data_IF_038341978713
#
_entry.id   IF_038341978713
#
_cell.length_a   1.000
_cell.length_b   1.000
_cell.length_c   1.000
_cell.angle_alpha   90.00
_cell.angle_beta   90.00
_cell.angle_gamma   90.00
#
_symmetry.space_group_name_H-M   'P 1'
#
loop_
_entity.id
_entity.type
_entity.pdbx_description
1 polymer ?
#
# COMPACT_ATOMS: atom_id res chain seq x y z
N UNK A 1 6.25 21.99 5.59
CA UNK A 1 7.39 20.62 6.50
C UNK A 1 6.49 19.76 5.95
N UNK A 2 6.59 18.71 4.57
CA UNK A 2 5.39 17.75 4.41
C UNK A 2 6.11 16.74 4.99
N UNK A 3 5.42 15.71 5.88
CA UNK A 3 5.86 14.92 6.03
C UNK A 3 5.23 13.77 5.78
N UNK A 4 5.96 12.51 4.66
CA UNK A 4 5.42 11.80 4.49
C UNK A 4 6.00 10.41 4.74
N UNK A 5 4.24 9.52 4.88
CA UNK A 5 4.45 8.35 5.83
C UNK A 5 4.81 6.88 4.12
N UNK A 6 5.67 6.30 5.09
CA UNK A 6 6.30 5.22 4.25
C UNK A 6 6.13 4.15 4.41
N UNK A 7 5.87 3.12 3.26
CA UNK A 7 4.99 1.70 3.18
C UNK A 7 6.04 0.78 2.78
N UNK A 8 6.41 0.29 3.38
CA UNK A 8 7.68 -0.97 2.42
C UNK A 8 6.73 -2.18 1.91
N UNK A 9 6.51 -2.33 0.51
CA UNK A 9 6.50 -2.98 -0.36
C UNK A 9 7.21 -3.99 -1.05
N UNK A 10 7.30 -4.87 -0.58
CA UNK A 10 8.66 -5.82 -1.53
C UNK A 10 8.24 -5.99 -2.74
N UNK A 11 8.41 -5.29 -3.66
CA UNK A 11 8.48 -5.58 -4.94
C UNK A 11 9.57 -6.46 -5.70
N UNK A 12 9.81 -8.18 -5.78
CA UNK A 12 10.92 -8.81 -6.30
C UNK A 12 10.77 -8.04 -8.13
N UNK A 13 12.15 -7.95 -8.50
CA UNK A 13 11.59 -7.82 -10.36
C UNK A 13 12.73 -9.05 -10.03
N UNK A 14 11.57 -10.23 -10.94
CA UNK A 14 12.50 -11.75 -11.43
C UNK A 14 13.89 -11.17 -12.42
N UNK A 15 14.68 -11.16 -12.10
CA UNK A 15 16.34 -11.21 -13.24
C UNK A 15 16.11 -12.70 -13.52
N UNK A 16 15.84 -12.33 -14.99
CA UNK A 16 15.72 -13.38 -16.21
C UNK A 16 17.46 -14.00 -16.48
N UNK A 17 18.20 -14.39 -15.86
CA UNK A 17 19.21 -14.40 -16.51
C UNK A 17 18.82 -15.31 -17.45
N UNK A 18 19.44 -14.51 -18.48
CA UNK A 18 19.11 -15.63 -19.75
C UNK A 18 20.36 -15.78 -20.25
N UNK A 19 20.43 -17.48 -20.05
CA UNK A 19 21.43 -18.42 -20.40
C UNK A 19 21.06 -19.01 -21.88
N UNK A 20 22.17 -18.71 -22.58
CA UNK A 20 22.13 -19.33 -24.15
C UNK A 20 21.63 -21.22 -23.85
N UNK A 21 20.31 -21.66 -24.11
CA UNK A 21 20.67 -23.02 -24.55
C UNK A 21 20.80 -24.62 -23.98
N UNK A 22 20.73 -25.14 -22.89
CA UNK A 22 20.19 -26.49 -22.50
C UNK A 22 19.11 -26.81 -22.03
N UNK A 23 18.49 -27.78 -22.58
CA UNK A 23 17.02 -28.26 -21.97
C UNK A 23 17.52 -28.91 -20.46
N UNK A 24 17.22 -27.77 -19.51
CA UNK A 24 16.97 -28.43 -18.35
C UNK A 24 15.71 -27.37 -17.53
N UNK A 25 15.39 -28.34 -16.54
CA UNK A 25 14.06 -27.53 -15.63
C UNK A 25 14.23 -26.19 -15.42
N UNK A 26 13.37 -25.40 -15.77
CA UNK A 26 12.97 -24.00 -15.25
C UNK A 26 12.76 -23.94 -14.39
N UNK A 27 13.42 -24.48 -12.60
CA UNK A 27 12.51 -24.15 -11.86
C UNK A 27 12.24 -22.70 -11.37
N UNK A 28 11.13 -21.91 -11.54
CA UNK A 28 10.97 -20.60 -11.42
C UNK A 28 10.78 -20.79 -9.70
N UNK A 29 12.26 -20.44 -9.73
CA UNK A 29 11.71 -19.95 -7.99
C UNK A 29 11.10 -18.88 -7.45
N UNK A 30 10.13 -19.37 -7.07
CA UNK A 30 9.02 -18.39 -6.55
C UNK A 30 9.74 -17.58 -6.07
N UNK A 31 9.04 -16.04 -5.86
CA UNK A 31 9.54 -15.20 -4.85
C UNK A 31 9.13 -15.19 -3.70
N UNK A 32 9.99 -15.23 -2.72
CA UNK A 32 9.42 -15.42 -1.33
C UNK A 32 9.24 -13.94 -0.91
N UNK A 33 7.78 -14.16 -0.74
CA UNK A 33 7.57 -12.85 0.09
C UNK A 33 7.10 -12.61 1.28
N UNK A 34 7.34 -11.53 2.64
CA UNK A 34 7.12 -11.46 3.75
C UNK A 34 5.42 -12.14 3.89
N UNK A 35 5.61 -12.43 4.80
CA UNK A 35 4.27 -12.80 5.58
C UNK A 35 3.52 -11.69 6.53
N UNK A 36 4.37 -10.75 6.95
CA UNK A 36 3.64 -9.51 7.72
C UNK A 36 5.07 -8.61 7.98
N UNK A 37 4.21 -7.25 8.08
CA UNK A 37 4.98 -6.22 7.89
C UNK A 37 4.65 -4.94 8.58
N UNK A 38 5.57 -4.03 9.13
CA UNK A 38 5.77 -3.17 10.15
C UNK A 38 5.82 -2.00 9.44
N UNK A 39 4.71 -1.37 10.10
CA UNK A 39 4.88 0.61 9.70
C UNK A 39 6.05 1.61 9.87
N UNK A 40 6.82 2.22 9.43
CA UNK A 40 8.10 2.71 9.26
C UNK A 40 7.73 3.81 9.97
N UNK A 41 8.92 5.04 10.39
CA UNK A 41 8.96 6.44 10.88
C UNK A 41 8.91 6.73 9.23
N UNK A 42 8.28 8.34 9.06
CA UNK A 42 8.23 8.99 8.05
C UNK A 42 9.50 9.55 7.60
N UNK A 43 10.05 8.97 6.34
CA UNK A 43 11.48 9.51 5.75
C UNK A 43 10.79 10.85 5.24
N UNK A 44 12.03 11.52 5.41
CA UNK A 44 12.56 13.28 5.06
C UNK A 44 13.33 12.62 3.73
N UNK A 45 12.58 12.96 2.55
CA UNK A 45 13.67 13.04 1.36
C UNK A 45 13.31 14.30 0.70
N UNK A 46 14.75 14.78 0.32
CA UNK A 46 14.96 16.32 0.05
C UNK A 46 14.20 16.15 -1.93
N UNK A 47 14.14 15.00 -2.53
CA UNK A 47 14.01 14.53 -3.41
C UNK A 47 12.43 13.65 -3.82
N UNK A 48 11.75 14.65 -4.50
CA UNK A 48 10.46 14.01 -4.93
C UNK A 48 10.26 12.27 -5.54
N UNK A 49 10.65 11.83 -4.62
CA UNK A 49 10.57 10.15 -4.93
C UNK A 49 9.50 9.67 -4.62
N UNK A 50 8.90 9.11 -5.40
CA UNK A 50 7.62 8.03 -5.16
C UNK A 50 8.01 6.65 -4.36
N UNK A 51 9.16 5.97 -4.20
CA UNK A 51 10.01 5.20 -3.80
C UNK A 51 11.41 5.39 -3.18
N UNK A 52 11.51 4.21 -2.41
CA UNK A 52 12.90 3.94 -2.27
C UNK A 52 13.22 2.87 -2.29
N UNK A 53 14.77 2.59 -2.74
CA UNK A 53 15.40 1.01 -2.81
C UNK A 53 16.60 0.95 -1.64
N UNK A 54 16.49 -0.37 -1.48
CA UNK A 54 17.34 -0.78 -0.71
C UNK A 54 18.08 -2.16 -0.86
N UNK A 55 19.28 -2.00 -1.00
CA UNK A 55 19.69 -3.88 -0.93
C UNK A 55 20.24 -4.36 0.08
N UNK A 56 19.60 -5.62 0.48
CA UNK A 56 19.55 -6.34 1.87
C UNK A 56 19.76 -7.26 2.01
N UNK A 57 21.12 -7.49 2.52
CA UNK A 57 21.48 -9.23 2.61
C UNK A 57 20.84 -9.60 4.00
N UNK A 58 19.61 -10.69 3.89
CA UNK A 58 19.15 -11.20 4.90
C UNK A 58 19.63 -13.09 5.40
N UNK A 59 19.95 -12.72 6.42
CA UNK A 59 20.78 -14.24 6.89
C UNK A 59 19.06 -15.13 7.83
N UNK A 60 18.52 -16.00 7.25
CA UNK A 60 17.59 -17.03 7.87
C UNK A 60 17.93 -18.02 8.69
N UNK A 61 16.96 -18.49 10.07
CA UNK A 61 17.05 -19.59 10.58
C UNK A 61 16.06 -20.74 9.93
N UNK A 62 15.94 -22.04 10.25
CA UNK A 62 15.42 -22.82 9.38
C UNK A 62 14.08 -23.44 9.65
N UNK A 63 13.30 -22.08 10.37
CA UNK A 63 12.12 -21.86 10.68
C UNK A 63 11.61 -20.36 9.50
N UNK A 64 12.36 -20.06 8.70
CA UNK A 64 12.00 -18.91 7.98
C UNK A 64 12.18 -17.63 8.63
N UNK A 65 12.66 -17.86 9.69
CA UNK A 65 12.45 -16.31 10.39
C UNK A 65 14.14 -15.97 10.12
N UNK A 66 14.43 -14.35 10.35
CA UNK A 66 15.18 -13.83 10.40
C UNK A 66 16.50 -13.97 11.37
N UNK A 67 17.53 -14.41 11.34
CA UNK A 67 18.75 -14.69 12.31
C UNK A 67 19.41 -12.96 12.19
N UNK A 68 19.34 -12.27 11.16
CA UNK A 68 20.45 -11.24 10.80
C UNK A 68 20.40 -10.96 9.82
N UNK A 69 20.71 -9.30 9.40
CA UNK A 69 20.14 -8.57 8.27
C UNK A 69 21.53 -7.39 7.99
N UNK A 70 21.84 -7.50 7.49
CA UNK A 70 22.36 -6.08 6.60
C UNK A 70 22.02 -5.81 5.37
N UNK A 71 21.64 -4.18 6.25
CA UNK A 71 22.07 -3.24 4.90
C UNK A 71 23.39 -3.13 3.86
N UNK A 72 23.30 -3.32 2.24
CA UNK A 72 24.22 -3.31 1.81
C UNK A 72 24.20 -1.68 0.88
N UNK A 73 22.94 -1.79 0.59
CA UNK A 73 22.59 0.22 0.03
C UNK A 73 21.61 0.39 1.11
N UNK A 74 21.47 1.47 1.55
CA UNK A 74 21.18 2.39 2.09
C UNK A 74 20.14 3.87 2.00
N UNK A 75 19.35 4.25 2.63
CA UNK A 75 18.86 5.50 2.48
C UNK A 75 18.94 6.33 2.51
N UNK A 76 20.23 6.92 2.95
CA UNK A 76 21.15 7.59 3.10
C UNK A 76 20.92 8.01 4.97
N UNK A 77 19.48 7.84 5.50
CA UNK A 77 19.51 8.31 6.93
C UNK A 77 19.48 7.07 7.58
N UNK A 78 20.60 7.36 8.56
CA UNK A 78 21.19 6.24 9.38
C UNK A 78 19.75 6.38 10.58
N UNK A 79 18.74 6.98 10.61
CA UNK A 79 18.05 6.18 11.83
C UNK A 79 16.42 5.99 10.82
N UNK A 80 16.13 6.07 10.36
CA UNK A 80 15.68 5.23 9.10
C UNK A 80 15.74 3.64 9.02
N UNK A 81 16.72 3.96 8.25
CA UNK A 81 17.54 2.45 7.89
C UNK A 81 17.31 1.33 9.75
N UNK A 82 18.29 2.02 10.24
CA UNK A 82 17.57 1.31 11.73
C UNK A 82 16.34 0.84 11.67
N UNK A 83 15.25 1.61 11.45
CA UNK A 83 13.69 1.78 12.19
C UNK A 83 13.38 0.08 11.00
N UNK A 84 13.88 0.49 9.45
CA UNK A 84 13.78 -0.14 8.19
C UNK A 84 13.85 -1.50 8.70
N UNK A 85 15.35 -1.71 9.11
CA UNK A 85 16.45 -2.87 9.81
C UNK A 85 15.25 -3.58 10.54
N UNK A 86 14.79 -2.92 11.90
CA UNK A 86 13.91 -3.46 13.19
C UNK A 86 12.91 -4.28 12.70
N UNK A 87 12.20 -3.25 11.24
CA UNK A 87 10.99 -3.95 10.99
C UNK A 87 11.10 -5.29 9.95
N UNK A 88 11.80 -5.00 8.89
CA UNK A 88 12.35 -6.31 8.65
C UNK A 88 12.72 -7.38 9.13
N UNK A 89 13.54 -7.41 9.93
CA UNK A 89 14.03 -8.58 11.22
C UNK A 89 12.67 -9.36 11.65
N UNK A 90 11.32 -8.71 11.82
CA UNK A 90 9.54 -9.31 12.05
C UNK A 90 9.48 -9.65 10.82
N UNK A 91 9.86 -10.04 9.86
CA UNK A 91 9.35 -10.65 8.86
C UNK A 91 9.39 -12.20 8.52
N UNK A 92 8.92 -12.93 7.97
CA UNK A 92 9.00 -13.97 7.75
C UNK A 92 9.09 -14.89 6.27
N UNK A 93 9.89 -15.46 6.25
CA UNK A 93 9.57 -15.99 4.73
C UNK A 93 9.85 -17.99 5.05
N UNK A 94 10.07 -18.35 3.71
CA UNK A 94 9.91 -19.94 3.63
C UNK A 94 10.70 -20.53 4.60
N UNK A 95 11.04 -21.54 4.74
CA UNK A 95 11.98 -22.70 5.51
C UNK A 95 13.19 -22.60 4.55
N UNK A 96 14.21 -22.46 4.52
CA UNK A 96 14.94 -22.66 3.17
C UNK A 96 15.74 -24.22 3.47
N UNK A 97 15.42 -24.71 1.84
CA UNK A 97 15.20 -26.19 1.90
C UNK A 97 17.11 -26.79 1.82
N UNK A 98 18.06 -25.38 1.76
CA UNK A 98 19.40 -26.33 2.52
C UNK A 98 20.08 -24.94 2.81
N UNK A 99 21.19 -25.43 3.66
CA UNK A 99 22.05 -24.34 4.25
C UNK A 99 22.23 -23.25 3.26
N UNK A 100 22.70 -22.95 1.89
CA UNK A 100 23.11 -22.30 1.03
C UNK A 100 22.25 -21.13 0.92
N UNK A 101 20.97 -21.39 0.97
CA UNK A 101 19.87 -20.48 0.84
C UNK A 101 18.90 -19.87 2.59
N UNK A 102 19.87 -20.16 3.35
CA UNK A 102 19.95 -19.24 4.32
C UNK A 102 20.24 -18.22 4.40
N UNK A 103 21.15 -17.29 3.16
CA UNK A 103 21.96 -16.02 3.09
C UNK A 103 21.27 -15.54 1.45
N UNK A 104 20.67 -14.37 1.54
CA UNK A 104 20.45 -13.74 -0.02
C UNK A 104 20.04 -12.51 0.10
N UNK A 105 20.70 -11.87 -0.75
CA UNK A 105 20.78 -10.71 -1.02
C UNK A 105 19.19 -10.11 -1.92
N UNK A 106 18.18 -8.97 -1.74
CA UNK A 106 17.16 -8.36 -2.17
C UNK A 106 17.11 -7.33 -2.59
N UNK A 107 16.74 -6.36 -3.30
CA UNK A 107 16.12 -5.07 -3.38
C UNK A 107 15.16 -5.16 -2.64
N UNK A 108 15.12 -4.57 -1.90
CA UNK A 108 13.15 -4.07 -1.06
C UNK A 108 13.28 -2.67 -1.70
N UNK A 109 11.66 -2.26 -1.83
CA UNK A 109 11.27 -1.21 -2.55
C UNK A 109 10.31 -0.57 -1.59
N UNK A 110 10.49 0.09 -1.75
CA UNK A 110 9.75 1.18 -0.09
C UNK A 110 9.17 2.26 -0.66
N UNK A 111 7.57 1.87 -0.64
CA UNK A 111 6.36 3.01 -1.44
C UNK A 111 6.71 4.00 -0.52
N UNK A 112 6.83 5.68 -1.15
CA UNK A 112 6.71 6.74 -0.48
C UNK A 112 5.39 7.21 -0.52
N UNK A 113 4.38 7.61 0.63
CA UNK A 113 2.89 8.16 0.48
C UNK A 113 2.96 9.56 0.69
N UNK A 114 2.72 10.12 -0.17
CA UNK A 114 2.88 11.56 0.02
C UNK A 114 1.40 11.95 1.39
N UNK A 115 1.70 12.72 2.27
CA UNK A 115 0.82 13.29 3.11
C UNK A 115 -0.24 14.44 2.62
N UNK A 116 -0.96 14.36 1.90
CA UNK A 116 -1.84 15.09 1.28
C UNK A 116 -3.01 15.23 2.22
N UNK A 117 -3.28 16.64 2.35
CA UNK A 117 -4.57 17.47 3.01
C UNK A 117 -5.55 17.25 1.79
N UNK A 118 -6.79 16.50 2.14
CA UNK A 118 -7.58 16.46 0.93
C UNK A 118 -8.86 16.61 1.68
N UNK A 119 -10.05 17.18 0.72
CA UNK A 119 -11.33 16.91 0.57
C UNK A 119 -11.86 15.29 -0.08
N UNK A 120 -12.62 15.23 0.62
CA UNK A 120 -13.39 13.59 0.34
C UNK A 120 -14.71 13.30 0.72
N UNK A 121 -15.52 12.28 -0.34
CA UNK A 121 -16.37 12.20 0.19
C UNK A 121 -16.62 10.26 0.07
N UNK A 122 -17.11 9.76 1.62
CA UNK A 122 -17.05 8.49 1.83
C UNK A 122 -18.25 7.48 1.84
N UNK A 123 -18.17 6.78 1.18
CA UNK A 123 -19.87 5.35 1.13
C UNK A 123 -19.05 4.07 1.81
N UNK A 124 -19.58 4.25 2.95
CA UNK A 124 -19.49 2.73 3.83
C UNK A 124 -20.17 1.26 3.29
N UNK A 125 -19.82 0.43 3.44
CA UNK A 125 -20.58 -0.34 2.88
C UNK A 125 -20.22 -2.27 3.64
N UNK A 126 -20.72 -2.63 4.27
CA UNK A 126 -20.74 -4.06 4.91
C UNK A 126 -20.19 -5.34 4.33
N UNK A 127 -20.41 -4.79 3.03
CA UNK A 127 -20.03 -6.46 1.96
C UNK A 127 -19.81 -5.60 0.34
N UNK A 128 -18.65 -6.37 0.22
CA UNK A 128 -18.07 -6.31 -1.43
C UNK A 128 -19.46 -6.55 -2.41
N UNK A 129 -20.54 -6.71 -1.98
CA UNK A 129 -21.54 -6.78 -3.35
C UNK A 129 -22.44 -5.31 -3.79
N UNK A 130 -22.66 -5.01 -2.02
CA UNK A 130 -23.45 -3.75 -2.10
C UNK A 130 -22.68 -2.55 -2.91
N UNK A 131 -21.47 -2.58 -2.13
CA UNK A 131 -20.87 -1.69 -3.03
C UNK A 131 -20.24 -1.49 -4.23
N UNK A 132 -20.05 -2.64 -4.73
CA UNK A 132 -19.97 -2.77 -6.33
C UNK A 132 -21.07 -2.55 -7.28
N UNK A 133 -22.70 -2.85 -6.20
CA UNK A 133 -23.42 -2.42 -7.24
C UNK A 133 -23.93 -0.56 -7.20
N UNK A 134 -23.15 -0.03 -5.96
CA UNK A 134 -23.45 1.56 -5.87
C UNK A 134 -22.75 1.60 -6.74
N UNK A 135 -20.88 0.94 -6.60
CA UNK A 135 -20.41 1.57 -7.63
C UNK A 135 -20.69 1.61 -9.16
N UNK A 136 -21.38 0.24 -9.83
CA UNK A 136 -22.02 0.41 -11.03
C UNK A 136 -23.26 1.60 -11.38
N UNK A 137 -23.67 2.12 -10.48
CA UNK A 137 -24.47 2.86 -10.40
C UNK A 137 -24.17 4.49 -10.56
N UNK A 138 -22.87 5.17 -10.15
CA UNK A 138 -21.81 5.76 -10.19
C UNK A 138 -21.40 5.69 -11.22
N UNK A 139 -21.23 4.70 -11.52
CA UNK A 139 -20.86 4.99 -13.79
C UNK A 139 -21.53 4.92 -14.27
N UNK A 140 -23.31 4.38 -14.17
CA UNK A 140 -24.26 4.49 -14.77
C UNK A 140 -24.25 6.23 -14.70
N UNK A 141 -24.05 7.33 -14.00
CA UNK A 141 -24.12 8.56 -14.32
C UNK A 141 -25.01 9.03 -13.13
N UNK A 142 -25.86 8.12 -12.09
CA UNK A 142 -25.56 8.48 -10.57
C UNK A 142 -24.66 9.64 -9.54
N UNK A 143 -25.30 10.67 -9.22
CA UNK A 143 -24.29 10.86 -8.30
C UNK A 143 -23.79 10.59 -7.05
N UNK A 144 -22.74 11.33 -6.84
CA UNK A 144 -22.24 10.50 -5.57
C UNK A 144 -22.57 10.82 -3.94
N UNK A 145 -23.00 12.34 -4.64
CA UNK A 145 -23.79 13.23 -3.17
C UNK A 145 -25.14 12.80 -3.24
N UNK A 146 -25.68 12.43 -4.34
CA UNK A 146 -26.97 11.80 -4.20
C UNK A 146 -27.41 10.28 -3.16
N UNK A 147 -25.84 9.69 -3.07
CA UNK A 147 -25.92 8.36 -2.63
C UNK A 147 -25.48 8.58 -0.67
N UNK A 148 -24.55 9.64 -0.76
CA UNK A 148 -24.59 10.56 0.73
C UNK A 148 -25.66 11.04 1.06
N UNK A 149 -26.69 11.56 0.35
CA UNK A 149 -27.74 12.27 1.54
C UNK A 149 -29.12 11.20 1.51
N UNK A 150 -29.15 10.41 0.46
CA UNK A 150 -29.89 9.07 0.59
C UNK A 150 -29.38 7.87 2.12
N UNK A 151 -28.04 8.21 2.26
CA UNK A 151 -27.59 7.26 3.38
C UNK A 151 -27.83 7.76 4.50
N UNK A 152 -28.05 9.34 4.44
CA UNK A 152 -28.36 10.17 6.29
C UNK A 152 -30.00 10.04 5.94
N UNK A 153 -30.69 9.97 5.31
CA UNK A 153 -32.18 9.79 5.21
C UNK A 153 -32.30 8.65 5.39
N UNK A 154 -31.69 7.37 5.43
CA UNK A 154 -31.48 5.57 5.37
C UNK A 154 -32.32 4.78 4.17
N UNK A 155 -32.09 5.36 3.30
CA UNK A 155 -32.84 4.76 1.74
C UNK A 155 -31.60 4.30 0.91
N UNK A 156 -30.99 3.93 1.43
CA UNK A 156 -29.74 3.23 0.36
C UNK A 156 -28.97 2.16 1.29
N UNK A 157 -28.46 0.96 0.64
CA UNK A 157 -27.51 -0.25 1.68
C UNK A 157 -26.56 0.40 1.76
N UNK A 158 -25.72 2.10 1.41
CA UNK A 158 -24.53 1.97 2.15
C UNK A 158 -25.04 2.45 3.76
N UNK A 159 -23.91 1.71 4.71
CA UNK A 159 -24.09 2.41 6.26
C UNK A 159 -23.54 3.43 6.80
N UNK A 160 -22.79 3.74 6.01
CA UNK A 160 -22.58 5.13 6.19
C UNK A 160 -22.10 6.52 5.19
N UNK A 161 -22.23 7.53 4.88
CA UNK A 161 -22.36 9.00 4.04
C UNK A 161 -22.08 9.48 4.34
N UNK A 162 -20.36 10.16 4.20
CA UNK A 162 -19.93 11.62 4.92
C UNK A 162 -19.39 11.97 3.46
N UNK A 163 -19.16 13.52 3.86
CA UNK A 163 -18.35 14.64 3.58
C UNK A 163 -16.98 14.67 4.52
N UNK A 164 -15.77 14.76 3.98
CA UNK A 164 -14.62 15.16 5.17
C UNK A 164 -13.63 16.51 4.94
N UNK A 165 -13.79 17.15 4.95
CA UNK A 165 -13.15 18.46 4.79
C UNK A 165 -11.47 18.15 5.25
N UNK A 166 -10.73 18.35 4.69
CA UNK A 166 -8.77 18.54 4.92
C UNK A 166 -8.89 17.70 5.98
N UNK A 167 -8.82 16.46 5.01
CA UNK A 167 -8.03 15.29 6.37
C UNK A 167 -6.85 14.36 5.52
N UNK A 168 -6.16 14.04 6.26
CA UNK A 168 -4.30 14.04 5.99
C UNK A 168 -4.78 12.33 5.21
N UNK A 169 -4.13 11.89 3.95
CA UNK A 169 -4.11 10.74 3.74
C UNK A 169 -3.74 9.70 3.66
N UNK A 170 -2.87 10.05 4.98
CA UNK A 170 -2.33 9.18 6.06
C UNK A 170 -2.95 8.62 7.36
N UNK A 171 -4.25 9.47 7.47
CA UNK A 171 -5.20 8.85 8.25
C UNK A 171 -6.02 7.25 8.08
N UNK A 172 -5.20 6.94 6.48
CA UNK A 172 -6.35 5.86 6.49
C UNK A 172 -4.86 4.92 6.30
N UNK A 173 -5.68 3.45 5.81
CA UNK A 173 -4.40 1.97 5.87
C UNK A 173 -3.57 2.90 4.44
N UNK A 174 -2.19 2.60 4.27
CA UNK A 174 -1.90 2.57 3.03
C UNK A 174 -1.92 2.43 1.80
N UNK A 175 -2.73 1.28 1.42
CA UNK A 175 -3.61 0.61 0.29
C UNK A 175 -4.56 1.89 -0.06
N UNK A 176 -5.11 2.38 0.77
CA UNK A 176 -5.96 3.29 0.35
C UNK A 176 -5.48 4.64 0.52
N UNK A 177 -4.43 5.15 1.51
CA UNK A 177 -3.86 6.27 1.40
C UNK A 177 -3.47 6.71 -0.54
N UNK A 178 -3.27 5.57 -0.85
CA UNK A 178 -2.01 5.58 -1.81
C UNK A 178 -3.20 5.88 -2.81
N UNK A 179 -4.36 5.18 -2.56
CA UNK A 179 -5.87 5.35 -3.85
C UNK A 179 -5.90 6.93 -4.23
N UNK A 180 -6.45 7.57 -2.73
CA UNK A 180 -7.17 8.81 -2.29
C UNK A 180 -5.76 9.95 -3.05
N UNK A 181 -4.19 9.79 -2.66
CA UNK A 181 -3.59 10.87 -3.43
C UNK A 181 -3.72 10.68 -5.22
N UNK A 182 -3.70 9.47 -5.86
CA UNK A 182 -3.99 9.08 -6.92
C UNK A 182 -5.24 9.44 -7.45
N UNK A 183 -6.13 9.76 -6.95
CA UNK A 183 -7.66 10.10 -7.25
C UNK A 183 -7.44 11.49 -7.92
N UNK A 184 -7.90 12.10 -9.17
CA UNK A 184 -8.52 12.87 -9.47
C UNK A 184 -9.49 13.74 -9.16
N UNK A 185 -9.32 15.43 -9.08
CA UNK A 185 -10.69 16.16 -8.66
C UNK A 185 -11.53 15.42 -9.31
N UNK A 186 -13.49 15.24 -8.60
CA UNK A 186 -14.41 14.85 -9.22
C UNK A 186 -14.47 13.60 -9.42
N UNK A 187 -13.06 12.31 -9.29
CA UNK A 187 -13.25 10.96 -9.56
C UNK A 187 -13.30 10.01 -8.25
N UNK A 188 -13.87 9.18 -8.49
CA UNK A 188 -14.45 8.33 -7.36
C UNK A 188 -13.91 6.77 -7.97
N UNK A 189 -13.19 6.11 -6.21
CA UNK A 189 -12.86 5.00 -6.82
C UNK A 189 -13.25 4.09 -6.96
N UNK A 190 -12.80 2.64 -7.11
CA UNK A 190 -13.38 1.21 -7.16
C UNK A 190 -13.94 0.86 -5.54
N UNK A 191 -14.51 0.51 -5.24
CA UNK A 191 -14.60 -0.28 -4.16
C UNK A 191 -13.67 -1.24 -3.75
N UNK A 192 -12.82 -0.38 -2.24
CA UNK A 192 -11.84 -0.83 -1.67
C UNK A 192 -11.86 -1.59 -0.26
N UNK A 193 -10.98 -2.47 0.50
CA UNK A 193 -11.76 -2.61 1.67
C UNK A 193 -10.65 -2.28 2.92
N UNK A 194 -11.59 -1.55 3.70
CA UNK A 194 -11.37 -0.73 4.66
C UNK A 194 -11.64 -1.37 6.39
N UNK A 195 -10.70 -1.91 6.82
CA UNK A 195 -11.25 -2.71 8.18
C UNK A 195 -12.50 -3.65 8.37
N UNK A 196 -12.14 -4.59 7.10
CA UNK A 196 -13.41 -5.29 7.37
C UNK A 196 -14.47 -4.66 6.51
N UNK A 197 -14.54 -3.78 5.82
CA UNK A 197 -15.76 -3.25 5.24
C UNK A 197 -15.30 -2.96 3.79
N UNK A 198 -16.22 -2.61 3.09
CA UNK A 198 -15.96 -1.88 1.74
C UNK A 198 -16.08 -0.56 1.37
N UNK A 199 -15.10 0.66 0.98
CA UNK A 199 -15.43 2.00 0.84
C UNK A 199 -15.39 2.44 -0.34
N UNK A 200 -16.17 3.02 -0.71
CA UNK A 200 -15.96 4.21 -2.28
C UNK A 200 -16.02 5.41 -1.80
N UNK A 201 -14.77 6.17 -2.42
CA UNK A 201 -14.04 7.07 -2.25
C UNK A 201 -14.15 8.37 -3.26
N UNK A 202 -14.63 9.73 -2.93
CA UNK A 202 -14.96 10.78 -4.13
C UNK A 202 -13.62 11.49 -3.66
N UNK A 203 -12.69 12.60 -4.58
CA UNK A 203 -12.00 13.50 -4.14
C UNK A 203 -12.79 14.59 -4.88
N UNK A 204 -12.87 15.94 -4.15
CA UNK A 204 -13.10 16.87 -4.19
C UNK A 204 -12.14 17.54 -4.77
N UNK A 205 -12.27 19.34 -5.10
CA UNK A 205 -10.80 20.10 -5.12
C UNK A 205 -11.15 21.40 -4.03
N UNK A 206 -10.76 21.74 -3.44
CA UNK A 206 -10.21 23.20 -2.30
C UNK A 206 -12.09 23.28 -2.08
N UNK A 207 -13.08 23.82 -3.11
CA UNK A 207 -14.10 24.17 -2.45
C UNK A 207 -15.26 23.24 -2.27
N UNK A 208 -15.66 22.57 -1.45
CA UNK A 208 -16.94 21.33 -1.03
C UNK A 208 -18.42 21.62 -1.58
N UNK A 209 -18.51 23.31 -1.25
CA UNK A 209 -19.64 24.12 -1.15
C UNK A 209 -20.14 24.16 -2.44
N UNK A 210 -19.99 24.00 -3.72
CA UNK A 210 -20.45 24.24 -4.57
C UNK A 210 -20.88 22.89 -5.66
N UNK A 211 -21.06 21.97 -4.92
CA UNK A 211 -21.43 20.51 -6.16
C UNK A 211 -22.16 19.98 -5.40
#
# INVERSE_FOLDING_TARGET
MNIQSVIIKIFLPIALSVSNTLLGCTAKREAMEPTQVTELPAFKSEEDKDYLELIVMFHLEEDGTIKDLQMVDSSGDVRWDSAAADSMKSWRFPSPSDSESKIFTRTVKVDIIPAEILNIAELLFQNKSDADLIYSRLRAGKSFESFVKETQEGETIAIEGRLIEGVESTEYPAQVAKILVNLQEGQYSSPVELGGKYAIFKRYGDDLQDQ
#
